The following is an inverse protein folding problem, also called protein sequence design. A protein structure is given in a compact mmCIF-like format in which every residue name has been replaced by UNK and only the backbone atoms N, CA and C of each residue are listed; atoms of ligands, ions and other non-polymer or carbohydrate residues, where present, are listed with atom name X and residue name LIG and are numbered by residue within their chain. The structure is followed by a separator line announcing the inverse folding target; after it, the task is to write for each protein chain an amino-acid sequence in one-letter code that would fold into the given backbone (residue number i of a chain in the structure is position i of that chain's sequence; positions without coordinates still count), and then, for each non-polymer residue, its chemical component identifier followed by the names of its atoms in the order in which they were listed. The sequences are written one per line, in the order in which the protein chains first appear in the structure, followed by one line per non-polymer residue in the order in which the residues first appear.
data_IF_405474183795
#
_entry.id   IF_405474183795
#
_cell.length_a   1.000
_cell.length_b   1.000
_cell.length_c   1.000
_cell.angle_alpha   90.00
_cell.angle_beta   90.00
_cell.angle_gamma   90.00
#
_symmetry.space_group_name_H-M   'P 1'
#
loop_
_entity.id
_entity.type
_entity.pdbx_description
1 polymer ?
#
# COMPACT_ATOMS: atom_id res chain seq x y z
N UNK A 1 6.84 -6.05 -12.17
CA UNK A 1 6.23 -6.18 -10.87
C UNK A 1 5.94 -5.22 -10.79
N UNK A 2 5.48 -3.71 -10.96
CA UNK A 2 5.15 -2.74 -10.82
C UNK A 2 3.50 -2.44 -11.13
N UNK A 3 2.56 -3.28 -11.23
CA UNK A 3 1.49 -2.80 -11.61
C UNK A 3 0.45 -3.05 -10.27
N UNK A 4 -0.06 -2.00 -9.89
CA UNK A 4 -0.87 -1.39 -9.14
C UNK A 4 -1.86 -2.97 -9.36
N UNK A 5 -2.13 -3.78 -8.38
CA UNK A 5 -3.04 -4.77 -8.23
C UNK A 5 -4.13 -3.92 -9.03
N UNK A 6 -4.85 -4.74 -10.00
CA UNK A 6 -5.66 -4.28 -11.19
C UNK A 6 -6.37 -6.06 -11.21
N UNK A 7 -7.97 -6.09 -11.21
CA UNK A 7 -8.28 -7.00 -11.71
C UNK A 7 -8.84 -6.92 -12.79
N UNK A 8 -8.41 -7.50 -14.25
CA UNK A 8 -8.43 -7.98 -15.20
C UNK A 8 -9.48 -8.86 -15.76
N UNK A 9 -10.62 -8.94 -16.71
CA UNK A 9 -10.89 -10.08 -17.28
C UNK A 9 -9.70 -10.66 -18.22
N UNK A 10 -9.74 -12.51 -17.98
CA UNK A 10 -8.63 -13.10 -19.20
C UNK A 10 -9.15 -12.45 -20.24
N UNK A 11 -8.55 -12.56 -21.02
CA UNK A 11 -8.52 -12.74 -22.52
C UNK A 11 -9.61 -13.59 -23.09
N UNK A 12 -10.40 -12.91 -24.15
CA UNK A 12 -11.64 -13.80 -24.20
C UNK A 12 -12.51 -14.17 -23.50
N UNK A 13 -12.76 -13.73 -22.06
CA UNK A 13 -13.78 -13.87 -21.17
C UNK A 13 -14.77 -12.42 -20.91
N UNK A 14 -15.66 -12.62 -20.41
CA UNK A 14 -16.62 -11.74 -20.44
C UNK A 14 -17.34 -11.75 -18.77
N UNK A 15 -17.07 -10.53 -17.80
CA UNK A 15 -18.22 -10.39 -16.85
C UNK A 15 -18.91 -11.29 -16.51
N UNK A 16 -19.19 -11.94 -15.29
CA UNK A 16 -20.39 -12.30 -14.79
C UNK A 16 -21.27 -11.28 -14.60
N UNK A 17 -22.57 -11.57 -15.18
CA UNK A 17 -23.80 -10.98 -15.58
C UNK A 17 -24.32 -10.86 -14.03
N UNK A 18 -24.06 -9.16 -13.56
CA UNK A 18 -24.14 -8.86 -11.73
C UNK A 18 -25.99 -8.95 -11.83
N UNK A 19 -25.88 -8.92 -10.41
CA UNK A 19 -27.66 -9.03 -10.07
C UNK A 19 -27.89 -7.37 -9.18
N UNK A 20 -27.12 -6.09 -9.98
CA UNK A 20 -27.00 -5.12 -9.61
C UNK A 20 -25.55 -4.89 -8.06
N UNK A 21 -26.08 -4.71 -7.18
CA UNK A 21 -25.35 -3.88 -5.96
C UNK A 21 -24.95 -5.26 -5.25
N UNK A 22 -23.64 -5.39 -4.41
CA UNK A 22 -22.75 -6.74 -4.35
C UNK A 22 -22.93 -7.59 -5.02
N UNK A 23 -22.89 -7.52 -6.56
CA UNK A 23 -22.78 -8.35 -6.98
C UNK A 23 -21.76 -9.68 -7.48
N UNK A 24 -20.32 -8.95 -6.84
CA UNK A 24 -19.10 -9.90 -6.75
C UNK A 24 -18.04 -9.59 -5.60
N UNK A 25 -17.74 -10.50 -5.16
CA UNK A 25 -16.46 -10.50 -3.86
C UNK A 25 -15.12 -11.06 -4.53
N UNK A 26 -14.51 -10.07 -4.04
CA UNK A 26 -13.02 -10.46 -4.37
C UNK A 26 -11.86 -10.45 -3.19
N UNK A 27 -11.77 -11.94 -2.82
CA UNK A 27 -11.15 -12.07 -1.82
C UNK A 27 -9.59 -12.77 -2.14
N UNK A 28 -8.35 -11.35 -1.75
CA UNK A 28 -7.16 -11.89 -1.99
C UNK A 28 -6.23 -11.32 -1.00
N UNK A 29 -4.89 -11.95 -1.18
CA UNK A 29 -4.01 -11.83 -0.16
C UNK A 29 -3.11 -10.72 -0.28
N UNK A 30 -3.04 -9.17 0.26
CA UNK A 30 -2.16 -8.50 -0.34
C UNK A 30 -1.05 -8.17 0.75
N UNK A 31 -0.15 -7.85 0.47
CA UNK A 31 1.28 -6.87 1.97
C UNK A 31 2.24 -7.77 0.76
N UNK A 32 3.30 -7.75 1.65
CA UNK A 32 4.88 -8.32 1.10
C UNK A 32 5.27 -9.38 1.72
N UNK A 33 4.56 -9.78 2.83
CA UNK A 33 4.58 -10.94 3.40
C UNK A 33 4.34 -10.84 4.88
N UNK A 34 4.43 -12.20 5.41
CA UNK A 34 4.20 -12.57 6.75
C UNK A 34 5.58 -11.92 7.69
N UNK A 35 6.28 -11.72 7.31
CA UNK A 35 7.59 -11.18 8.58
C UNK A 35 7.78 -10.16 7.98
N UNK A 36 8.69 -9.21 9.21
CA UNK A 36 8.65 -8.33 9.10
C UNK A 36 9.84 -8.12 7.95
N UNK A 37 10.49 -9.16 8.02
CA UNK A 37 11.84 -8.82 7.08
C UNK A 37 11.44 -8.82 5.61
N UNK A 38 10.04 -9.50 5.59
CA UNK A 38 9.32 -9.44 3.70
C UNK A 38 8.86 -7.91 3.27
N UNK A 39 9.24 -6.79 3.89
CA UNK A 39 9.12 -5.33 3.85
C UNK A 39 10.40 -5.17 3.23
N UNK A 40 10.41 -4.27 2.40
CA UNK A 40 11.78 -3.19 1.72
C UNK A 40 12.37 -3.13 2.34
N UNK A 41 13.34 -3.07 2.93
CA UNK A 41 14.19 -2.38 3.94
C UNK A 41 14.40 -0.92 4.09
N UNK A 42 14.27 0.12 2.90
CA UNK A 42 14.18 1.62 2.49
C UNK A 42 12.48 1.83 3.15
N UNK A 43 11.48 0.80 2.94
CA UNK A 43 10.25 1.08 3.83
C UNK A 43 10.01 0.92 5.20
N UNK A 44 11.34 -0.67 5.86
CA UNK A 44 11.30 -0.29 7.43
C UNK A 44 12.25 0.91 7.75
N UNK A 45 12.54 1.31 7.32
CA UNK A 45 13.65 2.31 8.01
C UNK A 45 12.94 3.58 7.94
N UNK A 46 11.84 4.12 6.64
CA UNK A 46 11.33 5.20 6.53
C UNK A 46 10.21 4.72 8.07
N UNK A 47 9.89 3.80 8.40
CA UNK A 47 8.84 3.50 9.50
C UNK A 47 9.34 3.75 11.11
N UNK A 48 10.83 3.23 11.29
CA UNK A 48 11.69 3.46 11.97
C UNK A 48 11.55 4.71 12.44
N UNK A 49 12.33 5.82 11.45
CA UNK A 49 12.22 7.04 11.63
C UNK A 49 11.02 7.71 12.11
N UNK A 50 10.19 7.48 11.28
CA UNK A 50 8.58 8.39 11.55
C UNK A 50 8.51 7.77 13.07
N UNK A 51 8.71 6.28 13.59
CA UNK A 51 8.15 5.93 14.92
C UNK A 51 9.47 6.72 15.97
N UNK A 52 10.64 6.73 15.63
CA UNK A 52 11.34 7.35 16.16
C UNK A 52 11.37 9.08 16.91
N UNK A 53 10.73 9.88 15.48
CA UNK A 53 10.18 11.12 15.65
C UNK A 53 8.98 11.81 16.76
N UNK A 54 7.91 10.06 16.29
CA UNK A 54 6.73 10.33 17.04
C UNK A 54 6.81 10.14 18.67
N UNK A 55 7.80 8.98 18.78
CA UNK A 55 8.56 8.66 20.46
C UNK A 55 9.05 10.28 21.05
N UNK A 56 9.67 10.51 20.23
CA UNK A 56 10.98 11.57 20.89
C UNK A 56 9.97 13.24 21.37
N UNK A 57 9.37 13.48 20.32
CA UNK A 57 8.12 14.57 20.08
C UNK A 57 7.02 14.77 21.24
N UNK A 58 6.28 13.58 21.60
CA UNK A 58 5.48 13.14 22.25
C UNK A 58 4.22 14.10 22.37
N UNK A 59 3.79 15.00 21.36
CA UNK A 59 2.96 15.50 20.60
C UNK A 59 2.48 15.19 19.55
N UNK A 60 1.39 15.92 19.10
CA UNK A 60 0.35 15.36 18.21
C UNK A 60 1.21 15.95 16.50
N UNK A 61 2.35 15.27 16.09
CA UNK A 61 2.81 15.53 14.98
C UNK A 61 2.28 15.12 13.53
N UNK A 62 2.58 15.63 12.70
CA UNK A 62 2.26 15.63 11.24
C UNK A 62 3.44 15.04 10.81
N UNK A 63 3.60 14.26 9.70
CA UNK A 63 4.08 14.18 8.63
C UNK A 63 4.85 15.47 8.48
N UNK A 64 6.33 15.41 8.35
CA UNK A 64 7.39 16.23 7.93
C UNK A 64 8.00 15.94 6.50
N UNK A 65 8.26 17.20 5.55
CA UNK A 65 8.87 16.99 4.76
C UNK A 65 9.38 15.83 4.41
N UNK A 66 10.41 15.47 5.11
CA UNK A 66 11.36 14.47 4.82
C UNK A 66 10.75 12.85 5.26
N UNK A 67 9.93 12.84 6.18
CA UNK A 67 8.93 11.60 6.38
C UNK A 67 8.12 11.12 4.94
N UNK A 68 7.86 12.04 4.24
CA UNK A 68 7.24 12.49 2.77
C UNK A 68 7.81 11.78 2.00
N UNK A 69 9.22 12.45 1.74
CA UNK A 69 10.05 12.15 1.10
C UNK A 69 10.56 10.72 1.10
N UNK A 70 10.90 10.23 2.31
CA UNK A 70 11.35 8.79 2.49
C UNK A 70 10.12 7.38 1.85
N UNK A 71 8.84 8.23 2.11
CA UNK A 71 7.51 7.33 1.49
C UNK A 71 7.36 7.42 0.36
N UNK A 72 7.76 8.47 -0.66
CA UNK A 72 7.80 8.84 -2.05
C UNK A 72 7.90 7.76 -3.24
N UNK A 73 9.04 7.03 -2.80
CA UNK A 73 8.91 5.94 -3.91
C UNK A 73 7.86 4.64 -3.72
N UNK A 74 6.77 4.46 -2.43
CA UNK A 74 6.38 3.75 -2.64
C UNK A 74 4.74 4.28 -2.60
N UNK A 75 4.78 5.25 -2.89
CA UNK A 75 3.85 5.97 -3.23
C UNK A 75 2.78 6.17 -4.67
N UNK A 76 1.87 5.48 -5.38
CA UNK A 76 0.94 5.89 -6.45
C UNK A 76 0.27 6.72 -6.67
N UNK A 77 1.28 6.87 -7.70
CA UNK A 77 1.09 8.76 -8.32
C UNK A 77 -0.54 8.27 -9.46
N UNK A 78 -1.35 9.30 -9.19
CA UNK A 78 -2.77 8.91 -10.62
C UNK A 78 -2.60 10.67 -10.77
N UNK A 79 -2.25 10.46 -12.59
CA UNK A 79 -2.48 11.85 -13.40
C UNK A 79 -4.28 11.68 -13.58
#
# INVERSE_FOLDING_TARGET
ENSPGRVQLKSGSAWPTHRNFASFVIEFKAGYGLAGTDVPDVLRQAILKIVATFYEERQAGLLTKEHKALLSPFKIYRF
#
